data_IF_591901444133
#
_entry.id   IF_591901444133
#
_cell.length_a   1.000
_cell.length_b   1.000
_cell.length_c   1.000
_cell.angle_alpha   90.00
_cell.angle_beta   90.00
_cell.angle_gamma   90.00
#
_symmetry.space_group_name_H-M   'P 1'
#
loop_
_entity.id
_entity.type
_entity.pdbx_description
1 polymer ?
#
# COMPACT_ATOMS: atom_id res chain seq x y z
N UNK A 1 -10.01 12.81 25.19
CA UNK A 1 -9.46 12.52 24.32
C UNK A 1 -10.30 13.08 23.15
N UNK A 2 -9.51 14.15 22.53
CA UNK A 2 -10.43 14.85 20.81
C UNK A 2 -9.74 14.23 19.87
N UNK A 3 -10.11 13.26 19.02
CA UNK A 3 -9.62 13.06 17.72
C UNK A 3 -9.32 14.06 17.23
N UNK A 4 -8.46 14.35 16.62
CA UNK A 4 -7.74 15.86 15.67
C UNK A 4 -9.21 14.90 14.16
N UNK A 5 -10.29 15.42 13.77
CA UNK A 5 -10.67 15.41 12.80
C UNK A 5 -9.85 16.25 11.52
N UNK A 6 -9.01 16.52 11.66
CA UNK A 6 -8.27 17.62 11.13
C UNK A 6 -7.66 16.64 9.94
N UNK A 7 -6.65 15.69 10.45
CA UNK A 7 -6.13 14.95 9.41
C UNK A 7 -6.69 14.54 8.07
N UNK A 8 -8.24 14.31 7.83
CA UNK A 8 -8.68 13.91 7.00
C UNK A 8 -8.75 15.48 5.59
N UNK A 9 -8.29 16.48 6.12
CA UNK A 9 -8.36 17.63 5.05
C UNK A 9 -7.01 18.16 4.58
N UNK A 10 -6.26 17.46 4.70
CA UNK A 10 -4.88 17.45 3.83
C UNK A 10 -5.11 16.36 2.48
N UNK A 11 -6.27 16.16 2.06
CA UNK A 11 -6.00 15.55 0.72
C UNK A 11 -4.96 17.22 -0.34
N UNK A 12 -3.60 17.23 -0.78
CA UNK A 12 -3.23 18.15 -1.44
C UNK A 12 -3.97 17.82 -2.76
N UNK A 13 -4.48 19.21 -3.11
CA UNK A 13 -4.79 19.28 -4.84
C UNK A 13 -3.64 18.98 -5.21
N UNK A 14 -2.87 17.93 -5.76
CA UNK A 14 -1.43 17.30 -6.43
C UNK A 14 -2.05 18.33 -7.70
N UNK A 15 -2.13 19.10 -8.24
CA UNK A 15 -1.94 19.05 -9.91
C UNK A 15 -1.88 18.29 -10.07
N UNK A 16 -2.16 16.71 -10.70
CA UNK A 16 -1.80 15.89 -11.36
C UNK A 16 -1.54 15.71 -12.91
N UNK A 17 -0.58 15.94 -13.56
CA UNK A 17 -0.55 16.13 -14.56
C UNK A 17 -1.24 14.93 -15.24
N UNK A 18 -1.49 15.34 -16.47
CA UNK A 18 -2.14 14.21 -17.27
C UNK A 18 -1.04 13.24 -17.18
N UNK A 19 -1.86 11.84 -17.49
CA UNK A 19 -0.87 10.44 -17.64
C UNK A 19 -0.09 10.48 -15.94
N UNK A 20 -1.13 11.16 -14.85
CA UNK A 20 -0.57 10.88 -13.34
C UNK A 20 -1.48 10.24 -12.65
N UNK A 21 -0.84 9.64 -12.31
CA UNK A 21 -2.03 8.57 -10.78
C UNK A 21 -2.19 9.44 -9.27
N UNK A 22 -2.54 9.44 -9.02
CA UNK A 22 -3.26 9.95 -7.63
C UNK A 22 -3.22 8.80 -6.42
N UNK A 23 -2.22 8.36 -5.78
CA UNK A 23 -2.08 7.05 -4.82
C UNK A 23 -2.28 7.73 -3.15
N UNK A 24 -2.95 7.36 -2.25
CA UNK A 24 -3.66 7.64 -0.77
C UNK A 24 -3.97 6.35 -0.20
N UNK A 25 -3.09 6.40 1.19
CA UNK A 25 -3.31 5.56 1.80
C UNK A 25 -3.03 5.94 3.23
N UNK A 26 -4.31 5.02 4.01
CA UNK A 26 -3.98 5.64 5.56
C UNK A 26 -4.93 4.66 6.29
N UNK A 27 -3.59 4.16 6.86
CA UNK A 27 -3.48 3.19 7.95
C UNK A 27 -3.71 3.90 9.29
N UNK A 28 -4.80 3.01 10.06
CA UNK A 28 -4.74 2.86 11.44
C UNK A 28 -4.78 1.90 12.16
N UNK A 29 -3.54 1.52 13.54
CA UNK A 29 -3.43 0.94 13.90
C UNK A 29 -3.87 0.57 15.27
N UNK A 30 -4.53 -0.06 16.09
CA UNK A 30 -4.69 -0.26 17.57
C UNK A 30 -3.50 -1.34 18.01
N UNK A 31 -2.87 -1.12 19.13
CA UNK A 31 -1.96 -1.93 19.72
C UNK A 31 -2.69 -2.57 20.95
N UNK A 32 -3.07 -4.19 20.82
CA UNK A 32 -3.78 -4.63 21.89
C UNK A 32 -2.99 -5.15 22.99
N UNK A 33 -1.83 -5.36 22.56
CA UNK A 33 -0.56 -5.97 23.72
C UNK A 33 0.53 -6.41 23.01
N UNK A 34 1.71 -6.92 23.41
CA UNK A 34 3.26 -6.63 23.01
C UNK A 34 2.90 -7.47 21.54
N UNK A 35 2.16 -8.40 21.38
CA UNK A 35 2.31 -9.34 20.26
C UNK A 35 1.18 -8.66 19.07
N UNK A 36 -0.38 -8.62 19.40
CA UNK A 36 -1.18 -8.28 18.85
C UNK A 36 -1.80 -7.06 18.24
N UNK A 37 -1.93 -6.58 17.15
CA UNK A 37 -2.83 -5.15 16.84
C UNK A 37 -3.57 -5.32 15.59
N UNK A 38 -4.88 -4.59 15.86
CA UNK A 38 -5.77 -4.52 15.22
C UNK A 38 -5.64 -3.43 14.01
N UNK A 39 -6.12 -3.33 13.06
CA UNK A 39 -6.18 -1.95 11.98
C UNK A 39 -7.36 -1.60 11.44
N UNK A 40 -7.15 -0.78 10.42
CA UNK A 40 -7.73 -0.62 9.03
C UNK A 40 -6.98 0.15 8.09
N UNK A 41 -6.96 -0.41 6.80
CA UNK A 41 -6.70 0.09 5.83
C UNK A 41 -7.63 1.32 4.97
N UNK A 42 -7.59 2.46 4.93
CA UNK A 42 -8.02 2.87 3.37
C UNK A 42 -7.10 3.47 2.30
N UNK A 43 -7.53 2.92 1.28
CA UNK A 43 -6.50 3.14 -0.47
C UNK A 43 -7.92 3.87 -1.24
N UNK A 44 -7.47 5.19 -1.41
CA UNK A 44 -7.98 6.08 -2.87
C UNK A 44 -6.99 6.24 -3.82
N UNK A 45 -7.49 5.47 -5.03
CA UNK A 45 -6.34 6.11 -6.51
C UNK A 45 -7.25 6.95 -6.82
N UNK A 46 -7.44 8.31 -6.86
CA UNK A 46 -7.86 8.98 -8.40
C UNK A 46 -7.24 8.78 -9.61
N UNK A 47 -7.76 9.19 -10.90
CA UNK A 47 -7.71 8.87 -11.81
C UNK A 47 -6.89 10.41 -12.37
N UNK A 48 -6.49 10.18 -13.99
CA UNK A 48 -6.11 11.05 -14.84
C UNK A 48 -7.08 12.90 -14.62
N UNK A 49 -6.50 13.85 -13.83
CA UNK A 49 -7.00 15.27 -13.69
C UNK A 49 -8.10 14.99 -12.73
N UNK A 50 -8.00 14.36 -11.46
CA UNK A 50 -8.97 14.88 -10.41
C UNK A 50 -10.46 14.38 -10.46
N UNK A 51 -11.08 14.25 -11.52
CA UNK A 51 -12.64 14.14 -11.92
C UNK A 51 -12.83 12.70 -11.20
N UNK A 52 -11.94 11.79 -11.01
CA UNK A 52 -12.61 10.36 -11.14
C UNK A 52 -12.07 9.47 -10.08
N UNK A 53 -12.87 8.51 -9.17
CA UNK A 53 -11.92 8.09 -8.14
C UNK A 53 -12.20 6.61 -8.62
N UNK A 54 -10.74 6.62 -9.60
CA UNK A 54 -10.21 5.01 -10.00
C UNK A 54 -10.74 3.85 -9.23
N UNK A 55 -10.08 3.96 -8.00
CA UNK A 55 -10.27 2.63 -7.09
C UNK A 55 -10.37 2.98 -5.13
N UNK A 56 -10.81 2.48 -4.85
CA UNK A 56 -11.03 2.74 -3.34
C UNK A 56 -11.17 1.22 -2.76
N UNK A 57 -10.39 1.47 -1.71
CA UNK A 57 -10.21 -0.21 -0.72
C UNK A 57 -10.38 0.49 0.76
N UNK A 58 -11.04 -0.83 1.20
CA UNK A 58 -11.27 -0.83 2.96
C UNK A 58 -11.11 -1.98 3.49
N UNK A 59 -10.15 -2.26 4.36
CA UNK A 59 -9.25 -3.58 4.37
C UNK A 59 -9.40 -3.18 5.80
N UNK A 60 -10.06 -3.97 7.00
CA UNK A 60 -9.71 -4.51 8.19
C UNK A 60 -8.84 -5.57 8.03
N UNK A 61 -7.59 -5.46 9.50
CA UNK A 61 -6.89 -5.93 9.44
C UNK A 61 -6.19 -6.84 10.87
N UNK A 62 -5.64 -7.63 10.84
CA UNK A 62 -5.10 -7.73 11.96
C UNK A 62 -3.16 -8.77 11.79
N UNK A 63 -2.34 -8.13 12.74
CA UNK A 63 -0.79 -8.32 12.95
C UNK A 63 -0.76 -8.93 14.43
N UNK A 64 0.19 -9.79 13.90
CA UNK A 64 1.28 -10.33 14.81
C UNK A 64 2.51 -10.88 14.58
N UNK A 65 3.19 -10.13 15.79
CA UNK A 65 4.49 -10.14 15.69
C UNK A 65 4.85 -11.23 16.45
N UNK A 66 5.60 -11.94 15.61
CA UNK A 66 6.37 -13.55 16.29
C UNK A 66 7.21 -13.21 17.03
N UNK A 67 8.29 -12.54 16.47
CA UNK A 67 9.71 -11.98 17.37
C UNK A 67 9.73 -10.43 16.46
N UNK A 68 11.11 -10.20 16.76
CA UNK A 68 11.13 -8.82 16.53
C UNK A 68 11.92 -9.16 14.90
N UNK A 69 12.07 -9.95 14.12
CA UNK A 69 12.18 -10.04 12.39
C UNK A 69 10.84 -10.58 11.89
N UNK A 70 10.15 -11.62 12.58
CA UNK A 70 8.78 -11.89 11.97
C UNK A 70 7.68 -11.77 12.42
N UNK A 71 6.73 -10.87 11.25
CA UNK A 71 5.79 -10.42 11.69
C UNK A 71 4.57 -11.10 10.68
N UNK A 72 3.34 -11.94 10.75
CA UNK A 72 2.22 -11.62 10.09
C UNK A 72 0.85 -11.01 10.31
N UNK A 73 -0.12 -11.08 8.91
CA UNK A 73 -1.06 -10.11 8.90
C UNK A 73 -1.99 -10.94 8.15
N UNK A 74 -2.93 -10.89 8.93
CA UNK A 74 -4.65 -11.35 7.50
C UNK A 74 -5.29 -9.77 7.41
N UNK A 75 -5.88 -9.66 6.44
CA UNK A 75 -6.71 -8.42 6.09
C UNK A 75 -7.59 -9.03 5.32
N UNK A 76 -8.73 -8.58 5.60
CA UNK A 76 -10.17 -8.52 4.87
C UNK A 76 -10.57 -7.39 3.84
N UNK A 77 -10.14 -7.13 2.56
CA UNK A 77 -10.17 -6.21 1.84
C UNK A 77 -11.52 -5.89 0.82
N UNK A 78 -12.56 -5.35 1.00
CA UNK A 78 -13.50 -4.46 -0.04
C UNK A 78 -13.02 -3.71 -0.73
N UNK A 79 -13.09 -3.80 -2.07
CA UNK A 79 -12.72 -2.80 -3.26
C UNK A 79 -13.61 -2.65 -4.68
N UNK A 80 -14.03 -1.55 -4.70
CA UNK A 80 -14.22 -0.87 -6.31
C UNK A 80 -12.72 -0.48 -7.15
N UNK A 81 -13.41 -1.31 -8.18
CA UNK A 81 -11.93 -0.56 -9.07
C UNK A 81 -12.70 -0.55 -10.57
N UNK A 82 -12.13 0.78 -11.15
CA UNK A 82 -12.31 0.61 -12.56
C UNK A 82 -12.52 -1.03 -13.52
N UNK A 83 -12.31 -1.46 -14.59
CA UNK A 83 -12.00 -2.46 -15.34
C UNK A 83 -10.96 -1.74 -15.91
N UNK A 84 -9.78 -2.64 -16.59
CA UNK A 84 -8.80 -2.23 -17.29
C UNK A 84 -8.96 -1.44 -18.81
N UNK A 85 -10.09 -1.58 -19.17
CA UNK A 85 -10.51 -0.73 -20.12
C UNK A 85 -11.83 0.78 -19.76
N UNK A 86 -11.40 0.72 -18.07
CA UNK A 86 -11.90 2.03 -17.83
C UNK A 86 -13.51 1.99 -18.01
N UNK A 87 -14.18 1.32 -18.47
CA UNK A 87 -15.97 1.18 -18.77
C UNK A 87 -16.79 0.86 -17.81
N UNK A 88 -16.04 -0.15 -16.82
CA UNK A 88 -16.96 0.04 -16.08
C UNK A 88 -16.50 -0.47 -14.50
N UNK A 89 -17.28 0.01 -13.46
CA UNK A 89 -16.54 -0.88 -12.10
C UNK A 89 -17.01 -2.03 -11.71
N UNK A 90 -15.90 -2.39 -10.76
CA UNK A 90 -15.66 -4.04 -10.73
C UNK A 90 -15.70 -4.01 -9.19
N UNK A 91 -16.52 -4.74 -8.53
CA UNK A 91 -16.28 -5.33 -6.97
C UNK A 91 -15.34 -6.28 -6.65
N UNK A 92 -14.42 -5.97 -5.34
CA UNK A 92 -14.08 -7.39 -5.28
C UNK A 92 -13.81 -7.50 -3.75
N UNK A 93 -13.65 -8.50 -3.42
CA UNK A 93 -13.57 -9.19 -2.02
C UNK A 93 -12.16 -10.04 -2.09
N UNK A 94 -11.45 -9.25 -1.09
CA UNK A 94 -9.96 -10.31 -1.04
C UNK A 94 -9.80 -10.73 0.18
N UNK A 95 -9.39 -11.54 0.43
CA UNK A 95 -8.72 -12.60 1.69
C UNK A 95 -7.38 -12.00 1.32
N UNK A 96 -6.48 -11.71 2.44
CA UNK A 96 -4.78 -11.38 2.30
C UNK A 96 -4.18 -12.00 3.59
N UNK A 97 -3.36 -12.89 3.27
CA UNK A 97 -2.49 -13.27 4.02
C UNK A 97 -1.31 -13.10 3.85
N UNK A 98 -0.19 -12.34 4.79
CA UNK A 98 0.83 -11.78 4.64
C UNK A 98 2.31 -12.10 5.46
N UNK A 99 3.26 -12.07 5.00
CA UNK A 99 4.34 -12.73 6.28
C UNK A 99 5.58 -11.61 5.73
N UNK A 100 5.55 -10.49 6.88
CA UNK A 100 6.82 -9.41 6.82
C UNK A 100 8.15 -9.70 7.57
N UNK A 101 8.84 -10.33 7.01
CA UNK A 101 10.12 -10.66 7.64
C UNK A 101 10.68 -9.16 7.66
N UNK A 102 11.70 -8.69 8.88
CA UNK A 102 12.31 -7.46 8.46
C UNK A 102 13.76 -7.12 8.61
N UNK A 103 14.68 -7.41 8.32
CA UNK A 103 16.24 -7.29 8.50
C UNK A 103 16.86 -5.71 8.78
N UNK A 104 17.41 -5.96 9.92
CA UNK A 104 18.35 -4.88 10.07
C UNK A 104 19.94 -5.34 9.56
N UNK A 105 20.31 -4.32 8.20
CA UNK A 105 21.11 -4.40 7.66
C UNK A 105 22.54 -3.95 8.41
N UNK A 106 21.82 -2.59 9.02
CA UNK A 106 23.26 -1.67 9.81
C UNK A 106 22.37 -0.95 10.63
N UNK A 107 22.81 -0.05 11.28
CA UNK A 107 22.38 1.19 12.15
C UNK A 107 21.18 2.08 11.75
N UNK A 108 21.43 2.06 10.33
CA UNK A 108 20.74 3.40 9.19
C UNK A 108 20.35 2.45 8.23
N UNK A 109 20.14 0.90 7.89
CA UNK A 109 19.67 0.66 6.75
C UNK A 109 19.02 -0.73 7.60
N UNK A 110 17.74 -0.68 7.02
CA UNK A 110 16.65 -1.74 6.73
C UNK A 110 15.66 -2.51 6.14
N UNK A 111 15.99 -4.12 5.57
CA UNK A 111 15.26 -4.77 4.67
C UNK A 111 13.93 -5.71 4.95
N UNK A 112 12.79 -4.75 4.39
CA UNK A 112 11.67 -5.65 5.41
C UNK A 112 11.30 -6.48 3.49
N UNK A 113 10.87 -7.55 3.89
CA UNK A 113 9.87 -7.91 2.81
C UNK A 113 8.91 -8.49 3.47
N UNK A 114 8.02 -8.10 2.05
CA UNK A 114 6.49 -8.18 2.14
C UNK A 114 6.29 -9.21 1.48
N UNK A 115 5.55 -10.25 1.89
CA UNK A 115 5.15 -12.05 1.07
C UNK A 115 3.77 -11.55 1.65
N UNK A 116 2.81 -11.22 0.25
CA UNK A 116 1.66 -11.85 0.50
C UNK A 116 0.97 -12.63 -1.16
N UNK A 117 0.21 -13.20 -0.13
CA UNK A 117 -0.99 -14.40 -0.66
C UNK A 117 -2.12 -13.58 -0.98
N UNK A 118 -3.05 -13.70 -1.97
CA UNK A 118 -3.97 -13.10 -2.13
C UNK A 118 -5.08 -14.19 -2.94
N UNK A 119 -6.28 -14.36 -2.29
CA UNK A 119 -7.64 -14.93 -2.75
C UNK A 119 -8.45 -14.07 -3.11
N UNK A 120 -9.25 -13.92 -4.00
CA UNK A 120 -9.90 -12.09 -4.45
C UNK A 120 -11.30 -13.49 -5.30
N UNK A 121 -12.07 -12.73 -5.04
CA UNK A 121 -13.71 -12.91 -5.39
C UNK A 121 -14.16 -11.94 -6.45
N UNK A 122 -14.37 -11.72 -7.10
CA UNK A 122 -14.88 -11.35 -8.30
C UNK A 122 -16.94 -11.16 -8.13
N UNK A 123 -17.30 -9.61 -7.80
CA UNK A 123 -19.08 -9.92 -7.06
C UNK A 123 -19.21 -10.39 -8.89
N UNK A 124 -20.40 -11.08 -9.31
CA UNK A 124 -20.74 -11.96 -10.38
C UNK A 124 -19.56 -12.43 -11.17
N UNK A 125 -18.67 -12.88 -10.55
CA UNK A 125 -17.38 -13.38 -11.66
C UNK A 125 -16.58 -14.34 -11.44
N UNK A 126 -15.09 -14.48 -11.87
CA UNK A 126 -14.45 -15.64 -11.06
C UNK A 126 -14.03 -15.20 -9.65
N UNK A 127 -13.01 -16.60 -9.20
CA UNK A 127 -12.26 -16.34 -8.41
C UNK A 127 -11.30 -16.10 -8.88
N UNK A 128 -9.75 -15.71 -8.63
CA UNK A 128 -8.18 -15.97 -8.79
C UNK A 128 -7.36 -15.84 -7.40
N UNK A 129 -6.12 -16.33 -7.64
CA UNK A 129 -5.43 -16.35 -6.60
C UNK A 129 -3.84 -15.54 -6.72
N UNK A 130 -3.32 -14.87 -5.98
CA UNK A 130 -2.26 -14.15 -6.30
C UNK A 130 -1.12 -13.80 -5.04
N UNK A 131 0.29 -13.73 -5.70
CA UNK A 131 1.22 -13.82 -4.98
C UNK A 131 1.30 -12.88 -5.42
N UNK A 132 1.85 -11.57 -4.40
CA UNK A 132 2.79 -10.12 -4.36
C UNK A 132 4.61 -10.53 -3.58
N UNK A 133 5.13 -9.67 -4.16
CA UNK A 133 6.38 -10.07 -3.30
C UNK A 133 7.14 -8.64 -3.66
N UNK A 134 6.88 -7.80 -2.21
CA UNK A 134 7.65 -6.55 -2.11
C UNK A 134 8.74 -6.57 -1.20
N UNK A 135 10.29 -6.56 -1.72
CA UNK A 135 11.17 -6.31 -1.18
C UNK A 135 11.23 -4.32 -0.92
N UNK A 136 11.72 -3.96 0.13
CA UNK A 136 11.61 -2.65 0.67
C UNK A 136 13.05 -2.12 1.44
N UNK A 137 13.43 -1.66 1.09
CA UNK A 137 15.13 -1.16 1.60
C UNK A 137 14.53 0.37 2.49
N UNK A 138 14.59 0.73 3.96
CA UNK A 138 14.42 2.00 4.63
C UNK A 138 15.60 2.68 4.79
N UNK A 139 16.58 3.73 4.78
CA UNK A 139 17.65 4.25 4.68
C UNK A 139 17.29 5.18 6.15
N UNK A 140 17.47 4.97 6.97
CA UNK A 140 16.82 5.85 8.41
C UNK A 140 18.40 6.86 8.50
N UNK A 141 18.23 8.36 8.33
CA UNK A 141 19.38 9.51 8.46
C UNK A 141 19.18 10.14 9.39
N UNK A 142 18.34 10.12 10.20
CA UNK A 142 17.70 10.70 11.52
C UNK A 142 16.60 10.35 12.36
N UNK A 143 17.27 10.03 13.63
CA UNK A 143 16.20 9.08 14.43
C UNK A 143 15.08 9.59 15.02
N UNK A 144 15.61 11.46 15.12
CA UNK A 144 14.66 12.19 15.85
C UNK A 144 14.24 13.35 14.62
N UNK A 145 13.32 14.08 15.18
CA UNK A 145 12.63 15.32 13.98
C UNK A 145 11.81 14.52 13.36
N UNK A 146 11.17 15.34 12.42
CA UNK A 146 9.89 15.10 11.43
C UNK A 146 10.51 14.32 10.08
N UNK A 147 11.72 14.52 9.70
CA UNK A 147 12.54 13.95 8.97
C UNK A 147 13.12 12.91 9.21
N UNK A 148 12.94 11.48 8.83
CA UNK A 148 13.84 10.17 9.27
C UNK A 148 14.72 10.09 8.27
N UNK A 149 14.37 9.69 6.98
CA UNK A 149 15.08 9.84 5.91
C UNK A 149 14.68 9.37 4.29
N UNK A 150 15.06 8.35 4.11
CA UNK A 150 14.27 7.51 2.07
C UNK A 150 13.92 6.01 2.40
N UNK A 151 13.35 5.60 1.50
CA UNK A 151 13.28 3.92 0.72
C UNK A 151 13.10 4.11 -0.45
N UNK A 152 13.23 2.39 -0.63
CA UNK A 152 13.11 2.44 -2.24
C UNK A 152 11.91 1.29 -1.63
N UNK A 153 11.24 0.66 -2.94
CA UNK A 153 10.95 -0.70 -2.99
C UNK A 153 10.35 -0.94 -4.14
N UNK A 154 10.39 -2.52 -4.67
CA UNK A 154 9.76 -2.72 -6.15
C UNK A 154 8.61 -4.45 -5.80
N UNK A 155 7.55 -4.25 -6.14
CA UNK A 155 6.45 -5.16 -5.66
C UNK A 155 6.28 -5.84 -7.24
N UNK A 156 6.47 -6.69 -7.17
CA UNK A 156 5.84 -7.65 -8.11
C UNK A 156 4.41 -8.74 -8.04
N UNK A 157 3.40 -8.85 -9.00
CA UNK A 157 2.94 -9.75 -8.59
C UNK A 157 2.48 -10.59 -9.87
N UNK A 158 2.04 -11.76 -9.49
CA UNK A 158 1.98 -12.96 -10.23
C UNK A 158 0.86 -13.59 -9.75
N UNK A 159 -0.28 -13.70 -11.03
CA UNK A 159 -1.13 -14.49 -10.76
C UNK A 159 -1.29 -15.70 -11.06
N UNK A 160 -1.91 -16.41 -10.11
CA UNK A 160 -1.78 -17.99 -10.80
C UNK A 160 -3.10 -18.66 -11.74
N UNK A 161 -3.91 -17.82 -11.60
CA UNK A 161 -5.33 -17.72 -12.91
C UNK A 161 -4.93 -17.36 -14.54
N UNK A 162 -4.01 -16.56 -14.13
CA UNK A 162 -3.28 -16.51 -15.77
C UNK A 162 -2.11 -16.83 -16.08
N UNK A 163 -1.38 -17.57 -15.41
CA UNK A 163 0.07 -18.03 -14.53
C UNK A 163 1.02 -17.65 -15.71
N UNK A 164 0.78 -15.78 -15.14
CA UNK A 164 1.81 -15.01 -15.28
C UNK A 164 1.65 -13.09 -14.54
N UNK A 165 2.85 -13.03 -15.08
CA UNK A 165 3.27 -11.54 -14.11
C UNK A 165 2.43 -10.63 -14.34
N UNK A 166 1.26 -9.89 -13.41
CA UNK A 166 0.49 -9.10 -14.15
C UNK A 166 0.51 -7.92 -14.04
N UNK A 167 1.47 -7.22 -12.20
CA UNK A 167 1.99 -6.19 -12.30
C UNK A 167 3.34 -5.56 -11.77
N UNK A 168 4.25 -4.58 -11.90
CA UNK A 168 5.53 -4.37 -11.39
C UNK A 168 5.08 -2.76 -10.63
N UNK A 169 5.14 -2.58 -9.25
CA UNK A 169 5.17 -1.45 -8.69
C UNK A 169 6.62 -0.74 -8.05
N UNK A 170 7.36 -0.42 -9.00
CA UNK A 170 8.82 0.37 -8.21
C UNK A 170 8.31 2.06 -8.15
N UNK A 171 8.81 2.06 -6.97
CA UNK A 171 9.09 3.25 -5.41
C UNK A 171 10.66 3.72 -6.37
N UNK A 172 11.07 4.05 -6.52
CA UNK A 172 12.60 3.64 -6.40
C UNK A 172 13.51 5.44 -5.64
N UNK A 173 12.12 5.94 -5.39
CA UNK A 173 12.22 7.20 -3.90
C UNK A 173 11.28 7.19 -3.41
N UNK A 174 11.30 7.45 -1.91
CA UNK A 174 10.26 7.68 -0.94
C UNK A 174 10.91 8.30 -0.20
N UNK A 175 10.26 9.50 0.80
CA UNK A 175 10.71 9.77 1.99
C UNK A 175 9.65 9.61 2.95
N UNK A 176 10.50 9.36 3.98
CA UNK A 176 9.99 8.79 5.32
C UNK A 176 10.12 10.66 6.72
N UNK A 177 8.77 10.14 6.69
CA UNK A 177 8.63 11.58 7.76
C UNK A 177 7.35 10.61 9.21
N UNK A 178 8.31 11.44 9.97
CA UNK A 178 7.24 11.06 11.44
C UNK A 178 7.37 12.68 12.14
N UNK A 179 5.86 12.98 12.32
CA UNK A 179 5.39 14.22 12.63
C UNK A 179 5.22 14.35 14.33
N UNK A 180 5.04 13.14 14.17
CA UNK A 180 4.82 12.89 15.83
C UNK A 180 4.68 11.64 16.08
N UNK A 181 4.92 11.07 17.47
CA UNK A 181 5.34 9.51 17.62
C UNK A 181 3.86 8.55 18.09
N UNK A 182 3.10 9.11 17.11
CA UNK A 182 1.82 8.16 16.56
C UNK A 182 1.86 8.21 15.04
N UNK A 183 2.61 9.18 14.52
CA UNK A 183 1.85 9.74 13.57
C UNK A 183 3.28 9.22 12.54
N UNK A 184 3.43 8.06 11.12
CA UNK A 184 4.07 7.58 10.22
C UNK A 184 3.67 7.97 8.84
N UNK A 185 4.53 9.48 7.94
CA UNK A 185 4.13 9.27 6.63
C UNK A 185 5.34 8.98 5.66
N UNK A 186 4.78 8.55 4.81
CA UNK A 186 5.45 8.45 3.52
C UNK A 186 5.03 9.47 2.38
N UNK A 187 5.79 10.13 1.81
CA UNK A 187 5.62 10.29 0.46
C UNK A 187 6.73 9.77 -0.74
N UNK A 188 6.03 9.68 -1.66
CA UNK A 188 6.34 7.97 -2.90
C UNK A 188 5.90 9.01 -4.35
N UNK A 189 6.74 8.84 -5.06
CA UNK A 189 6.74 8.52 -6.84
C UNK A 189 7.13 7.26 -6.71
N UNK A 190 5.75 6.89 -7.76
CA UNK A 190 5.49 5.36 -8.24
C UNK A 190 5.79 5.29 -9.95
N UNK A 191 6.41 4.15 -10.49
CA UNK A 191 6.60 3.73 -11.43
C UNK A 191 5.96 2.37 -11.62
N UNK A 192 4.32 2.16 -12.06
CA UNK A 192 3.34 1.29 -12.32
C UNK A 192 3.44 1.03 -13.59
N UNK A 193 3.51 -0.33 -13.50
CA UNK A 193 3.62 -1.59 -14.64
C UNK A 193 2.46 -2.40 -14.97
N UNK A 194 1.47 -2.74 -15.50
CA UNK A 194 0.16 -3.25 -15.51
C UNK A 194 0.34 -4.22 -17.33
N UNK A 195 0.02 -5.55 -16.96
CA UNK A 195 0.19 -6.41 -18.01
C UNK A 195 -1.36 -6.64 -18.36
N UNK A 196 -2.10 -5.81 -19.57
CA UNK A 196 -3.22 -6.33 -20.51
C UNK A 196 -3.28 -7.20 -21.32
N UNK A 197 -4.10 -7.18 -22.32
CA UNK A 197 -4.32 -7.86 -23.10
C UNK A 197 -3.38 -7.19 -24.45
N UNK A 198 -3.20 -6.65 -24.76
CA UNK A 198 -2.38 -5.80 -25.57
C UNK A 198 -0.72 -5.52 -24.88
N UNK A 199 0.10 -6.40 -24.09
CA UNK A 199 1.01 -5.92 -23.44
C UNK A 199 1.26 -4.95 -22.23
N UNK A 200 2.33 -4.41 -21.46
CA UNK A 200 2.79 -3.70 -20.83
C UNK A 200 2.27 -2.28 -20.64
N UNK A 201 1.43 -1.77 -19.58
CA UNK A 201 1.18 -0.18 -20.18
C UNK A 201 2.15 0.78 -18.37
N UNK A 202 2.43 1.19 -18.79
CA UNK A 202 3.18 1.85 -17.67
C UNK A 202 2.51 3.60 -17.42
N UNK A 203 2.87 3.62 -15.68
CA UNK A 203 1.54 4.34 -15.04
C UNK A 203 2.75 5.35 -13.92
N UNK A 204 2.87 6.80 -14.18
CA UNK A 204 3.26 7.29 -12.85
C UNK A 204 2.39 7.87 -11.69
N UNK A 205 3.33 8.05 -10.71
CA UNK A 205 1.96 8.60 -9.87
C UNK A 205 3.07 9.04 -8.48
N UNK A 206 1.65 9.88 -7.84
CA UNK A 206 2.63 10.71 -6.50
C UNK A 206 1.61 9.75 -5.29
N UNK A 207 2.37 9.42 -4.48
CA UNK A 207 1.42 9.16 -3.24
C UNK A 207 1.93 9.62 -2.20
N UNK A 208 0.58 9.36 -1.01
CA UNK A 208 1.11 9.84 0.16
C UNK A 208 0.72 8.33 1.09
N UNK A 209 1.44 8.03 1.80
CA UNK A 209 0.50 7.16 3.09
C UNK A 209 1.28 7.45 4.52
N UNK A 210 -0.27 7.69 4.56
CA UNK A 210 -0.21 8.03 6.45
C UNK A 210 -0.67 6.54 7.48
N UNK A 211 0.06 6.21 8.60
CA UNK A 211 0.08 5.67 9.20
C UNK A 211 -0.25 6.01 11.12
N UNK A 212 -1.31 5.83 11.40
CA UNK A 212 -1.65 6.16 12.97
C UNK A 212 -1.46 5.06 13.63
N UNK A 213 -0.75 5.30 14.55
CA UNK A 213 -0.56 4.06 15.88
C UNK A 213 -0.88 4.34 16.86
N UNK A 214 -1.74 3.69 17.59
CA UNK A 214 -2.03 3.88 19.02
C UNK A 214 -1.96 2.46 19.89
#
# INVERSE_FOLDING_TARGET
>A
MRLPLALLALLPSLLIAEGTQGWYQNTVWVRLNEKWSIGNDLHLRPDDGVGRLHTWIVSPRVRYDLNSTWQLQANLSVLETYNADETALTDWTRFEFEVNPTFRLSDSLTLTLRDRFEWRWRHGGDYSTRVRLRPQLDWTLHKEGVFRGFYASNEVFYDFTQDRFTENRLTPLGVLLRPSEQLDLRLFYLWRSTRGGQGWRNYHGLGVQAALNY
#
